data_IF_677062282992
#
_entry.id   IF_677062282992
#
_cell.length_a   1.000
_cell.length_b   1.000
_cell.length_c   1.000
_cell.angle_alpha   90.00
_cell.angle_beta   90.00
_cell.angle_gamma   90.00
#
_symmetry.space_group_name_H-M   'P 1'
#
loop_
_entity.id
_entity.type
_entity.pdbx_description
1 polymer ?
#
# COMPACT_ATOMS: atom_id res chain seq x y z
N UNK A 1 3.36 -3.58 -17.32
CA UNK A 1 3.71 -2.96 -15.90
C UNK A 1 2.71 -2.65 -15.64
N UNK A 2 2.01 -2.84 -14.02
CA UNK A 2 0.46 -2.29 -13.59
C UNK A 2 1.18 -1.52 -12.52
N UNK A 3 0.52 -0.64 -12.33
CA UNK A 3 0.97 0.37 -11.27
C UNK A 3 -0.29 1.29 -10.38
N UNK A 4 -0.49 1.13 -9.10
CA UNK A 4 -1.75 1.07 -8.52
C UNK A 4 -1.02 2.09 -6.82
N UNK A 5 -2.49 3.13 -7.11
CA UNK A 5 -2.51 3.62 -5.67
C UNK A 5 -3.22 2.77 -4.63
N UNK A 6 -2.53 2.38 -3.30
CA UNK A 6 -3.06 1.73 -2.15
C UNK A 6 -3.22 3.17 -1.01
N UNK A 7 -4.39 2.70 -0.84
CA UNK A 7 -5.13 3.49 0.02
C UNK A 7 -4.75 2.69 1.54
N UNK A 8 -4.39 3.00 2.99
CA UNK A 8 -4.47 1.96 4.01
C UNK A 8 -4.45 2.73 5.39
N UNK A 9 -5.50 1.87 5.68
CA UNK A 9 -5.91 2.31 7.33
C UNK A 9 -4.79 1.58 7.95
N UNK A 10 -4.57 2.08 9.31
CA UNK A 10 -4.13 1.39 10.41
C UNK A 10 -4.30 1.88 11.71
N UNK A 11 -4.16 0.47 12.74
CA UNK A 11 -4.58 0.58 13.67
C UNK A 11 -3.86 2.11 14.24
N UNK A 12 -4.67 2.91 15.32
CA UNK A 12 -4.39 3.56 16.05
C UNK A 12 -3.05 3.45 16.76
N UNK A 13 -1.41 4.47 16.33
CA UNK A 13 -0.21 4.32 17.00
C UNK A 13 0.73 3.37 15.72
N UNK A 14 -0.13 2.91 14.90
CA UNK A 14 0.61 2.06 14.10
C UNK A 14 0.96 2.75 12.86
N UNK A 15 0.57 3.95 12.20
CA UNK A 15 1.57 4.57 11.11
C UNK A 15 2.51 4.63 10.87
N UNK A 16 3.46 4.85 11.97
CA UNK A 16 5.04 4.80 11.82
C UNK A 16 5.70 3.64 10.75
N UNK A 17 5.19 2.53 11.95
CA UNK A 17 5.65 1.11 11.57
C UNK A 17 5.19 0.51 10.25
N UNK A 18 3.61 0.95 9.59
CA UNK A 18 3.17 0.39 8.58
C UNK A 18 4.12 1.19 7.65
N UNK A 19 3.99 2.66 7.88
CA UNK A 19 4.97 3.48 6.64
C UNK A 19 6.06 3.39 6.26
N UNK A 20 6.69 2.89 7.52
CA UNK A 20 8.73 2.31 7.38
C UNK A 20 8.42 0.74 7.16
N UNK A 21 7.87 -0.43 7.01
CA UNK A 21 6.98 -1.56 6.52
C UNK A 21 7.26 -1.32 4.79
N UNK A 22 6.02 -0.50 4.45
CA UNK A 22 5.87 -0.18 3.25
C UNK A 22 6.73 0.31 2.28
N UNK A 23 7.53 1.19 2.85
CA UNK A 23 9.04 1.59 2.24
C UNK A 23 10.03 0.69 1.74
N UNK A 24 9.78 -0.31 2.52
CA UNK A 24 10.94 -1.11 2.12
C UNK A 24 10.82 -2.42 1.67
N UNK A 25 9.41 -2.25 0.71
CA UNK A 25 9.03 -2.96 -0.06
C UNK A 25 9.73 -2.98 -1.64
N UNK A 26 10.09 -3.19 -2.49
CA UNK A 26 11.10 -3.30 -3.32
C UNK A 26 10.02 -2.67 -4.49
N UNK A 27 8.81 -3.20 -4.42
CA UNK A 27 7.37 -2.98 -5.34
C UNK A 27 6.57 -1.75 -4.80
N UNK A 28 7.17 -0.85 -3.97
CA UNK A 28 6.67 0.41 -3.09
C UNK A 28 7.67 1.26 -4.06
N UNK A 29 6.97 2.17 -4.83
CA UNK A 29 7.73 3.43 -5.36
C UNK A 29 7.87 4.71 -4.28
N UNK A 30 6.76 4.52 -3.81
CA UNK A 30 6.40 5.85 -2.78
C UNK A 30 5.30 5.52 -1.74
N UNK A 31 5.42 5.88 -0.63
CA UNK A 31 4.71 5.84 0.59
C UNK A 31 4.47 7.17 1.41
N UNK A 32 3.72 7.54 1.70
CA UNK A 32 3.45 8.80 2.48
C UNK A 32 2.31 8.66 3.54
N UNK A 33 2.70 9.32 4.51
CA UNK A 33 1.18 8.96 5.66
C UNK A 33 0.45 10.63 5.42
N UNK A 34 -1.17 10.30 5.60
CA UNK A 34 -1.56 11.71 5.08
C UNK A 34 -2.88 12.03 6.24
N UNK A 35 -3.37 13.52 6.02
CA UNK A 35 -4.65 13.22 6.78
C UNK A 35 -6.02 13.08 6.13
N UNK A 36 -6.66 12.65 6.90
CA UNK A 36 -8.16 12.21 6.61
C UNK A 36 -8.48 11.02 6.39
N UNK A 37 -9.68 10.33 5.94
CA UNK A 37 -10.01 9.16 6.40
C UNK A 37 -8.80 8.13 6.16
N UNK A 38 -7.93 7.87 5.19
CA UNK A 38 -7.21 6.83 4.83
C UNK A 38 -6.16 7.29 5.87
N UNK A 39 -5.06 6.44 6.63
CA UNK A 39 -3.67 7.01 7.06
C UNK A 39 -2.41 7.42 6.27
N UNK A 40 -2.43 6.08 4.87
CA UNK A 40 -1.08 6.25 4.31
C UNK A 40 -1.77 5.87 3.18
N UNK A 41 -0.71 6.83 1.87
CA UNK A 41 -1.09 6.05 0.58
C UNK A 41 0.13 5.64 0.01
N UNK A 42 0.38 4.72 -0.52
CA UNK A 42 1.40 4.10 -1.51
C UNK A 42 1.27 4.07 -3.04
N UNK A 43 2.16 4.31 -3.66
CA UNK A 43 2.10 4.40 -4.87
C UNK A 43 2.80 2.77 -5.56
N UNK A 44 2.63 1.69 -5.83
CA UNK A 44 2.90 0.29 -5.95
C UNK A 44 3.14 0.08 -7.40
N UNK A 45 4.02 -1.17 -8.10
CA UNK A 45 3.59 -1.47 -8.87
C UNK A 45 4.03 -3.12 -8.90
N UNK A 46 3.66 -3.54 -10.56
CA UNK A 46 3.91 -4.88 -10.61
C UNK A 46 3.68 -5.84 -11.58
N UNK A 47 4.43 -6.13 -11.83
CA UNK A 47 4.45 -7.07 -13.49
C UNK A 47 2.99 -7.39 -14.75
N UNK A 48 2.38 -7.71 -13.88
CA UNK A 48 0.91 -7.79 -13.99
C UNK A 48 -0.15 -7.97 -13.13
N UNK A 49 -1.63 -7.67 -13.50
CA UNK A 49 -2.39 -7.79 -12.43
C UNK A 49 -2.29 -9.32 -11.10
N UNK A 50 -2.01 -9.99 -11.63
CA UNK A 50 -1.50 -11.34 -10.62
C UNK A 50 -1.12 -10.85 -9.74
N UNK A 51 0.37 -10.15 -9.38
CA UNK A 51 1.09 -9.61 -9.12
C UNK A 51 1.28 -8.47 -7.83
N UNK A 52 -0.01 -8.15 -8.60
CA UNK A 52 -0.71 -6.70 -8.12
C UNK A 52 -0.92 -7.55 -6.91
N UNK A 53 -2.05 -8.25 -6.99
CA UNK A 53 -2.68 -8.78 -6.34
C UNK A 53 -2.24 -9.68 -5.07
N UNK A 54 -1.17 -10.52 -5.39
CA UNK A 54 -0.17 -11.03 -4.36
C UNK A 54 0.85 -9.86 -3.64
N UNK A 55 1.15 -8.87 -4.26
CA UNK A 55 1.64 -7.89 -3.50
C UNK A 55 0.43 -7.63 -2.34
N UNK A 56 -0.55 -7.34 -2.70
CA UNK A 56 -1.48 -6.76 -1.64
C UNK A 56 -1.77 -7.79 -0.67
N UNK A 57 -2.22 -8.95 -1.26
CA UNK A 57 -2.20 -9.92 -0.26
C UNK A 57 -1.74 -10.53 0.54
N UNK A 58 -0.54 -10.85 0.39
CA UNK A 58 0.73 -11.30 0.80
C UNK A 58 1.64 -10.61 1.47
N UNK A 59 1.95 -9.35 0.86
CA UNK A 59 2.63 -8.41 1.80
C UNK A 59 2.30 -6.98 2.08
N UNK A 60 1.00 -6.66 1.55
CA UNK A 60 0.54 -5.37 2.63
C UNK A 60 -0.35 -5.74 3.98
N UNK A 61 -1.51 -6.78 3.35
CA UNK A 61 -2.40 -7.15 4.27
C UNK A 61 -1.95 -7.44 5.40
N UNK A 62 -0.62 -8.26 5.19
CA UNK A 62 -0.73 -9.25 6.43
C UNK A 62 0.61 -8.50 7.42
N UNK A 63 0.84 -7.16 6.76
CA UNK A 63 1.72 -6.33 7.89
C UNK A 63 0.76 -6.22 9.03
N UNK A 64 1.43 -6.08 10.33
CA UNK A 64 0.75 -5.56 11.54
C UNK A 64 0.46 -4.55 12.09
N UNK A 65 -0.78 -3.67 12.21
CA UNK A 65 -0.85 -2.31 12.35
C UNK A 65 -2.23 -2.22 10.53
N UNK A 66 -2.05 -3.42 9.79
CA UNK A 66 -2.83 -2.85 8.54
C UNK A 66 -4.11 -3.35 9.16
N UNK A 67 -5.68 -2.14 8.97
CA UNK A 67 -6.86 -2.81 9.27
C UNK A 67 -7.60 -2.86 7.30
N UNK A 68 -7.38 -1.88 7.10
CA UNK A 68 -7.85 -2.50 5.53
C UNK A 68 -6.97 -1.32 4.29
N UNK A 69 -7.13 -2.13 3.33
CA UNK A 69 -6.64 -1.34 2.03
C UNK A 69 -7.37 -1.33 1.12
N UNK A 70 -7.19 -0.34 0.26
CA UNK A 70 -8.36 0.10 -0.95
C UNK A 70 -7.03 0.40 -2.25
N UNK A 71 -7.57 -0.67 -2.89
CA UNK A 71 -6.29 -0.10 -4.32
C UNK A 71 -6.97 -0.16 -5.36
N UNK A 72 -6.41 1.15 -5.72
CA UNK A 72 -6.92 1.98 -7.02
C UNK A 72 -5.87 2.03 -8.18
N UNK A 73 -5.97 1.09 -9.03
CA UNK A 73 -5.32 0.80 -10.07
C UNK A 73 -5.24 1.50 -11.27
N UNK A 74 -3.85 2.36 -11.99
CA UNK A 74 -3.34 3.44 -12.89
C UNK A 74 -3.88 2.97 -13.86
N UNK A 75 -5.42 3.99 -14.45
CA UNK A 75 -5.62 3.38 -16.17
C UNK A 75 -4.93 4.53 -16.92
N UNK A 76 -4.72 5.41 -16.08
CA UNK A 76 -4.34 6.25 -17.56
C UNK A 76 -3.03 7.28 -16.50
N UNK A 77 -2.24 7.66 -17.07
CA UNK A 77 -1.24 8.41 -16.39
C UNK A 77 -0.66 10.17 -17.12
#
# INVERSE_FOLDING_TARGET
MVRAYVLVKVESGKTREVLDQLRSLPSVERADSVTGPTDLIALVNAEDPRGLADLIFRSVQTMAGVKETDTRIVVES
#
